data_IF_038592251401
#
_entry.id   IF_038592251401
#
_cell.length_a   1.000
_cell.length_b   1.000
_cell.length_c   1.000
_cell.angle_alpha   90.00
_cell.angle_beta   90.00
_cell.angle_gamma   90.00
#
_symmetry.space_group_name_H-M   'P 1'
#
loop_
_entity.id
_entity.type
_entity.pdbx_description
1 polymer ?
#
# COMPACT_ATOMS: atom_id res chain seq x y z
N UNK A 1 26.70 54.20 -4.89
CA UNK A 1 27.11 52.65 -4.20
C UNK A 1 25.62 52.36 -3.36
N UNK A 2 24.91 51.63 -4.14
CA UNK A 2 24.77 50.71 -5.02
C UNK A 2 24.54 49.38 -3.54
N UNK A 3 23.92 48.58 -3.77
CA UNK A 3 23.22 47.66 -2.89
C UNK A 3 21.86 47.85 -2.58
N UNK A 4 20.68 48.16 -3.38
CA UNK A 4 20.06 47.27 -3.79
C UNK A 4 20.05 45.71 -3.19
N UNK A 5 19.05 45.01 -3.24
CA UNK A 5 18.47 43.06 -2.66
C UNK A 5 18.28 43.78 -1.32
N UNK A 6 17.14 43.57 -1.03
CA UNK A 6 16.08 43.05 0.11
C UNK A 6 14.87 42.47 -0.22
N UNK A 7 14.21 42.74 -1.54
CA UNK A 7 13.11 41.90 -2.36
C UNK A 7 13.75 40.55 -2.59
N UNK A 8 14.03 39.62 -1.65
CA UNK A 8 14.06 38.61 -1.74
C UNK A 8 13.68 37.35 -0.76
N UNK A 9 12.48 37.10 -0.96
CA UNK A 9 12.15 35.70 -0.56
C UNK A 9 11.65 35.27 0.96
N UNK A 10 10.72 35.75 1.23
CA UNK A 10 10.09 34.29 1.98
C UNK A 10 9.27 33.51 1.19
N UNK A 11 9.64 32.98 0.20
CA UNK A 11 8.86 31.85 -0.67
C UNK A 11 8.81 31.09 0.35
N UNK A 12 7.16 30.41 0.52
CA UNK A 12 6.50 28.98 0.48
C UNK A 12 7.64 28.30 2.07
N UNK A 13 7.00 28.68 3.47
CA UNK A 13 7.16 27.46 3.93
C UNK A 13 5.54 27.07 4.00
N UNK A 14 5.04 26.06 2.79
CA UNK A 14 4.54 25.07 3.20
C UNK A 14 4.76 23.90 1.50
N UNK A 15 4.32 22.62 1.60
CA UNK A 15 4.33 21.66 3.04
C UNK A 15 5.49 20.36 2.89
N UNK A 16 5.45 20.10 4.18
CA UNK A 16 5.92 18.72 4.14
C UNK A 16 5.06 17.73 5.06
N UNK A 17 3.30 18.04 4.50
CA UNK A 17 2.51 16.77 4.00
C UNK A 17 2.85 15.80 3.22
N UNK A 18 3.18 15.25 3.14
CA UNK A 18 4.25 13.81 1.90
C UNK A 18 4.65 12.64 2.17
N UNK A 19 4.86 12.10 3.90
CA UNK A 19 5.23 10.82 4.28
C UNK A 19 4.47 9.73 4.37
N UNK A 20 3.61 10.17 4.90
CA UNK A 20 2.15 9.38 5.56
C UNK A 20 1.44 8.34 4.16
N UNK A 21 1.43 8.88 3.68
CA UNK A 21 0.47 8.17 2.51
C UNK A 21 1.57 7.65 1.54
N UNK A 22 2.68 8.13 1.39
CA UNK A 22 4.06 7.31 0.46
C UNK A 22 4.40 5.91 1.23
N UNK A 23 4.45 6.19 2.52
CA UNK A 23 4.77 4.79 3.30
C UNK A 23 3.83 3.94 3.52
N UNK A 24 2.74 3.88 3.12
CA UNK A 24 1.55 3.44 3.15
C UNK A 24 1.34 2.36 1.60
N UNK A 25 1.61 3.05 0.80
CA UNK A 25 2.05 2.32 -0.73
C UNK A 25 3.31 1.47 -0.60
N UNK A 26 4.33 1.79 -0.15
CA UNK A 26 5.36 0.97 -0.90
C UNK A 26 5.66 -0.09 0.46
N UNK A 27 4.69 -0.07 1.86
CA UNK A 27 4.26 -0.80 2.66
C UNK A 27 3.68 -1.57 2.11
N UNK A 28 2.26 -1.72 1.61
CA UNK A 28 1.29 -2.00 0.98
C UNK A 28 1.84 -3.18 -0.84
N UNK A 29 2.72 -2.05 -1.24
CA UNK A 29 3.21 -3.29 -2.50
C UNK A 29 4.13 -4.36 -1.69
N UNK A 30 5.37 -3.68 -0.54
CA UNK A 30 6.72 -4.60 -0.20
C UNK A 30 5.50 -5.62 0.21
N UNK A 31 4.81 -5.55 1.10
CA UNK A 31 4.36 -7.00 1.57
C UNK A 31 3.41 -7.78 1.22
N UNK A 32 2.74 -6.81 0.37
CA UNK A 32 1.86 -7.82 -1.00
C UNK A 32 2.71 -8.69 -1.66
N UNK A 33 3.70 -8.37 -2.59
CA UNK A 33 4.88 -8.83 -2.68
C UNK A 33 5.20 -10.28 -1.88
N UNK A 34 5.97 -9.60 -0.67
CA UNK A 34 6.74 -10.73 0.20
C UNK A 34 5.84 -11.79 0.60
N UNK A 35 4.67 -11.96 0.45
CA UNK A 35 3.92 -12.91 1.31
C UNK A 35 2.59 -13.34 0.20
N UNK A 36 1.73 -12.65 -0.58
CA UNK A 36 1.08 -13.04 -1.49
C UNK A 36 1.74 -13.69 -2.79
N UNK A 37 2.52 -13.08 -2.95
CA UNK A 37 3.04 -13.33 -4.72
C UNK A 37 3.94 -14.55 -4.30
N UNK A 38 4.58 -15.07 -3.06
CA UNK A 38 4.87 -16.76 -2.93
C UNK A 38 4.46 -17.89 -3.84
N UNK A 39 3.17 -17.01 -3.65
CA UNK A 39 2.53 -19.00 -4.03
C UNK A 39 1.61 -18.37 -4.95
N UNK A 40 1.25 -16.85 -5.14
CA UNK A 40 -0.23 -16.50 -6.36
C UNK A 40 0.24 -15.99 -7.22
N UNK A 41 -0.21 -15.29 -8.49
CA UNK A 41 0.17 -14.56 -9.48
C UNK A 41 -0.46 -13.16 -8.97
N UNK A 42 0.20 -11.84 -9.45
CA UNK A 42 -0.47 -11.03 -9.59
C UNK A 42 -2.24 -11.22 -9.98
N UNK A 43 -2.28 -11.57 -11.26
CA UNK A 43 -3.43 -11.84 -11.78
C UNK A 43 -4.18 -12.04 -10.81
N UNK A 44 -4.68 -13.38 -9.81
CA UNK A 44 -5.18 -14.17 -9.51
C UNK A 44 -5.70 -13.20 -7.96
N UNK A 45 -4.82 -12.38 -7.37
CA UNK A 45 -4.70 -11.16 -6.61
C UNK A 45 -5.44 -10.21 -7.04
N UNK A 46 -5.54 -9.93 -8.22
CA UNK A 46 -6.61 -8.52 -9.45
C UNK A 46 -7.87 -9.21 -9.63
N UNK A 47 -8.02 -10.63 -9.73
CA UNK A 47 -9.44 -11.14 -9.77
C UNK A 47 -9.94 -11.15 -8.60
N UNK A 48 -9.30 -11.17 -7.22
CA UNK A 48 -10.04 -11.23 -6.13
C UNK A 48 -10.37 -9.63 -6.03
N UNK A 49 -9.80 -8.61 -6.38
CA UNK A 49 -9.91 -7.73 -5.80
C UNK A 49 -11.34 -7.28 -6.33
N UNK A 50 -11.42 -7.62 -7.49
CA UNK A 50 -13.15 -7.12 -7.99
C UNK A 50 -13.90 -8.07 -8.05
N UNK A 51 -13.70 -9.12 -7.19
CA UNK A 51 -14.96 -10.45 -6.54
C UNK A 51 -15.10 -10.28 -5.06
N UNK A 52 -14.30 -10.34 -4.27
CA UNK A 52 -14.35 -10.05 -2.89
C UNK A 52 -14.28 -8.78 -2.03
N UNK A 53 -15.43 -8.72 -1.20
CA UNK A 53 -15.12 -7.44 -0.49
C UNK A 53 -14.37 -7.44 1.02
N UNK A 54 -14.60 -6.76 1.67
CA UNK A 54 -13.63 -6.78 2.60
C UNK A 54 -13.87 -8.23 3.58
N UNK A 55 -14.52 -8.59 4.01
CA UNK A 55 -15.06 -9.56 5.24
C UNK A 55 -14.45 -10.75 4.02
N UNK A 56 -14.81 -11.11 2.86
CA UNK A 56 -14.21 -12.16 2.22
C UNK A 56 -13.16 -11.71 2.07
N UNK A 57 -12.01 -11.13 2.11
CA UNK A 57 -10.55 -11.01 1.92
C UNK A 57 -10.55 -11.43 3.36
N UNK A 58 -10.38 -11.08 4.63
CA UNK A 58 -10.45 -11.61 5.93
C UNK A 58 -10.59 -12.59 5.98
N UNK A 59 -11.50 -13.74 5.59
CA UNK A 59 -11.20 -14.97 5.79
C UNK A 59 -10.52 -15.77 4.82
N UNK A 60 -10.18 -15.54 3.36
CA UNK A 60 -9.02 -15.70 2.53
C UNK A 60 -8.19 -15.63 3.39
N UNK A 61 -7.53 -14.49 4.00
CA UNK A 61 -6.35 -14.53 4.53
C UNK A 61 -6.44 -15.30 5.61
N UNK A 62 -7.12 -15.42 6.44
CA UNK A 62 -7.13 -16.47 7.52
C UNK A 62 -6.66 -17.75 7.04
N UNK A 63 -7.53 -17.79 6.08
CA UNK A 63 -7.16 -19.45 5.07
C UNK A 63 -5.38 -19.73 4.63
N UNK A 64 -5.19 -18.44 4.27
CA UNK A 64 -3.80 -18.17 3.95
C UNK A 64 -2.90 -18.70 4.73
N UNK A 65 -2.84 -17.86 5.77
CA UNK A 65 -2.63 -18.12 7.36
C UNK A 65 -2.19 -19.66 7.69
N UNK A 66 -3.35 -20.62 7.70
CA UNK A 66 -3.29 -21.88 7.68
C UNK A 66 -2.25 -23.02 6.77
N UNK A 67 -1.51 -22.11 5.44
CA UNK A 67 -0.57 -22.68 4.47
C UNK A 67 1.02 -22.09 4.97
N UNK A 68 0.66 -20.54 5.99
CA UNK A 68 1.90 -20.31 5.80
C UNK A 68 2.00 -19.45 6.93
N UNK A 69 2.89 -20.06 7.83
CA UNK A 69 3.18 -19.73 9.06
C UNK A 69 3.69 -18.13 9.17
N UNK A 70 4.34 -17.76 8.22
CA UNK A 70 4.41 -16.38 8.21
C UNK A 70 4.03 -15.06 8.00
N UNK A 71 2.75 -15.57 8.04
CA UNK A 71 1.23 -15.12 7.69
C UNK A 71 0.62 -14.83 9.22
N UNK A 72 1.56 -14.29 9.77
CA UNK A 72 0.48 -14.26 11.53
C UNK A 72 -0.60 -12.93 11.44
N UNK A 73 -1.42 -12.88 12.79
CA UNK A 73 -2.12 -11.73 12.88
C UNK A 73 -1.82 -10.17 12.13
N UNK A 74 -0.59 -9.82 12.53
CA UNK A 74 -0.48 -8.54 11.78
C UNK A 74 0.11 -8.38 10.50
N UNK A 75 0.70 -9.37 9.82
CA UNK A 75 0.83 -9.43 8.09
C UNK A 75 -0.83 -9.58 7.83
N UNK A 76 -1.76 -10.44 7.71
CA UNK A 76 -2.91 -10.09 7.87
C UNK A 76 -3.94 -8.52 8.03
N UNK A 77 -3.36 -8.50 8.89
CA UNK A 77 -4.02 -6.85 9.34
C UNK A 77 -3.42 -5.97 8.52
N UNK A 78 -2.72 -6.12 7.68
CA UNK A 78 -1.48 -5.23 7.20
C UNK A 78 -2.37 -5.47 5.38
N UNK A 79 -2.00 -6.37 5.08
CA UNK A 79 -2.48 -7.23 3.72
C UNK A 79 -4.27 -6.74 3.63
N UNK A 80 -4.73 -7.17 4.63
CA UNK A 80 -6.39 -7.14 5.03
C UNK A 80 -6.21 -5.49 4.70
N UNK A 81 -6.07 -4.39 4.92
CA UNK A 81 -6.06 -3.06 5.15
C UNK A 81 -5.22 -2.65 4.03
N UNK A 82 -4.50 -3.14 3.24
CA UNK A 82 -3.76 -2.42 1.73
C UNK A 82 -5.42 -3.12 0.52
N UNK A 83 -5.51 -4.36 0.60
CA UNK A 83 -6.35 -5.15 -0.22
C UNK A 83 -7.74 -4.39 -0.48
N UNK A 84 -8.39 -3.78 0.86
CA UNK A 84 -9.62 -2.96 0.68
C UNK A 84 -9.15 -1.73 0.71
N UNK A 85 -8.04 -1.29 0.68
CA UNK A 85 -7.95 0.31 0.61
C UNK A 85 -7.85 0.79 -1.42
N UNK A 86 -9.30 0.25 -1.90
CA UNK A 86 -9.48 0.78 -3.08
C UNK A 86 -9.49 2.35 -3.53
N UNK A 87 -9.26 3.20 -4.64
CA UNK A 87 -7.70 2.54 -5.74
C UNK A 87 -6.61 2.35 -5.81
N UNK A 88 -5.92 2.58 -4.56
CA UNK A 88 -4.67 2.37 -4.60
C UNK A 88 -4.20 1.48 -4.88
N UNK A 89 -4.66 0.26 -4.08
CA UNK A 89 -4.33 -1.19 -4.31
C UNK A 89 -4.59 -2.03 -5.67
N UNK A 90 -5.30 -1.18 -6.60
CA UNK A 90 -4.76 -1.74 -7.70
C UNK A 90 -4.23 -1.67 -8.97
N UNK A 91 -3.73 0.00 -8.07
CA UNK A 91 -2.46 0.71 -8.61
C UNK A 91 -1.17 -0.20 -8.46
N UNK A 92 -0.95 -0.20 -7.28
CA UNK A 92 -0.03 -1.03 -6.72
C UNK A 92 0.13 -2.63 -7.33
N UNK A 93 -1.00 -3.81 -7.44
CA UNK A 93 -0.72 -5.05 -7.30
C UNK A 93 -0.99 -4.94 -9.12
N UNK A 94 -1.92 -4.62 -10.10
CA UNK A 94 -2.19 -5.29 -11.00
C UNK A 94 -2.08 -4.24 -12.00
N UNK A 95 -1.40 -3.21 -12.39
CA UNK A 95 -0.41 -2.71 -12.90
C UNK A 95 1.46 -2.87 -13.07
N UNK A 96 1.35 -3.75 -12.57
CA UNK A 96 3.05 -4.37 -12.63
C UNK A 96 3.21 -5.21 -13.43
#
# INVERSE_FOLDING_TARGET
>A
MQIVCSLLVFFFLCPTILSAAEVNREQCASTINMYCTRCHTTARICEGLEKNDSDAWKMILKKMSENDEDIDAGVRTVVHGCLTSLPSVTTIVCTQ
#
